data_IF_197686952881
#
_entry.id   IF_197686952881
#
_cell.length_a   1.000
_cell.length_b   1.000
_cell.length_c   1.000
_cell.angle_alpha   90.00
_cell.angle_beta   90.00
_cell.angle_gamma   90.00
#
_symmetry.space_group_name_H-M   'P 1'
#
loop_
_entity.id
_entity.type
_entity.pdbx_description
1 polymer ?
#
# COMPACT_ATOMS: atom_id res chain seq x y z
N UNK A 1 10.48 2.22 17.15
CA UNK A 1 10.74 1.50 15.55
C UNK A 1 10.97 0.13 15.50
N UNK A 2 10.11 -0.50 14.04
CA UNK A 2 9.72 -1.31 13.87
C UNK A 2 11.03 -2.25 12.81
N UNK A 3 11.61 -3.63 12.60
CA UNK A 3 12.76 -3.96 12.12
C UNK A 3 12.39 -3.51 10.15
N UNK A 4 10.80 -3.29 9.64
CA UNK A 4 10.98 -2.88 8.55
C UNK A 4 11.52 -1.35 8.20
N UNK A 5 11.84 -0.65 8.95
CA UNK A 5 11.72 0.67 8.94
C UNK A 5 13.26 1.03 8.74
N UNK A 6 14.52 0.45 9.33
CA UNK A 6 15.71 -0.08 9.59
C UNK A 6 16.21 -0.68 8.10
N UNK A 7 15.52 -1.31 7.14
CA UNK A 7 15.42 -1.61 6.02
C UNK A 7 15.66 -0.85 4.64
N UNK A 8 16.86 -0.47 4.19
CA UNK A 8 16.74 0.13 3.03
C UNK A 8 17.31 -0.25 1.79
N UNK A 9 16.35 0.17 0.65
CA UNK A 9 16.70 -0.08 -0.74
C UNK A 9 18.21 0.19 -0.95
N UNK A 10 18.55 1.08 -0.81
CA UNK A 10 19.90 1.79 -1.15
C UNK A 10 20.81 1.89 0.46
N UNK A 11 22.12 2.52 -0.38
CA UNK A 11 23.43 2.82 1.23
C UNK A 11 23.42 3.95 1.36
N UNK A 12 23.22 5.13 0.93
CA UNK A 12 22.98 5.96 1.61
C UNK A 12 22.15 7.22 0.95
N UNK A 13 21.31 8.22 1.87
CA UNK A 13 20.61 8.71 2.37
C UNK A 13 19.74 8.85 3.15
N UNK A 14 18.76 9.04 3.49
CA UNK A 14 17.49 8.68 4.48
C UNK A 14 16.09 7.97 3.49
N UNK A 15 16.05 7.03 4.19
CA UNK A 15 14.83 5.98 3.89
C UNK A 15 13.55 6.58 2.92
N UNK A 16 13.10 7.82 2.93
CA UNK A 16 12.06 8.20 2.09
C UNK A 16 12.89 8.77 0.84
N UNK A 17 13.46 9.34 0.61
CA UNK A 17 14.21 9.79 -0.30
C UNK A 17 15.11 8.03 -1.33
N UNK A 18 15.34 7.16 -0.31
CA UNK A 18 15.75 5.69 -1.27
C UNK A 18 14.41 4.88 -1.66
N UNK A 19 13.57 4.93 -0.50
CA UNK A 19 12.13 4.48 -1.41
C UNK A 19 11.89 5.24 -2.54
N UNK A 20 11.52 6.76 -2.65
CA UNK A 20 11.06 7.08 -3.79
C UNK A 20 11.94 6.80 -5.00
N UNK A 21 13.61 7.38 -5.03
CA UNK A 21 14.31 6.47 -5.81
C UNK A 21 14.14 5.04 -6.46
N UNK A 22 14.02 4.34 -5.80
CA UNK A 22 13.17 2.95 -6.18
C UNK A 22 12.53 2.80 -6.76
N UNK A 23 11.20 3.72 -6.52
CA UNK A 23 10.04 3.59 -7.51
C UNK A 23 9.99 4.15 -8.80
N UNK A 24 10.64 5.46 -8.31
CA UNK A 24 10.79 5.65 -9.95
C UNK A 24 11.66 5.48 -10.86
N UNK A 25 12.98 4.23 -10.37
CA UNK A 25 13.56 3.58 -11.29
C UNK A 25 12.70 2.46 -12.15
N UNK A 26 12.13 1.84 -10.92
CA UNK A 26 11.22 0.67 -11.66
C UNK A 26 9.87 0.85 -11.91
N UNK A 27 9.21 2.09 -11.98
CA UNK A 27 8.18 2.96 -12.25
C UNK A 27 7.56 2.32 -13.82
N UNK A 28 8.22 2.35 -14.43
CA UNK A 28 7.89 1.87 -16.21
C UNK A 28 7.75 0.53 -16.33
N UNK A 29 7.74 -0.48 -15.57
CA UNK A 29 7.91 -2.00 -15.36
C UNK A 29 7.13 -2.49 -14.33
N UNK A 30 6.54 -1.52 -13.52
CA UNK A 30 6.04 -1.56 -12.04
C UNK A 30 4.44 -2.82 -12.11
N UNK A 31 4.22 -2.12 -12.73
CA UNK A 31 2.61 -3.07 -13.23
C UNK A 31 2.42 -4.38 -13.61
N UNK A 32 3.58 -4.23 -14.76
CA UNK A 32 3.82 -5.13 -15.52
C UNK A 32 4.39 -6.97 -14.64
N UNK A 33 5.25 -6.10 -13.75
CA UNK A 33 5.93 -7.22 -13.25
C UNK A 33 4.65 -7.60 -11.40
N UNK A 34 4.38 -6.37 -11.08
CA UNK A 34 3.09 -6.99 -10.59
C UNK A 34 2.10 -7.95 -10.36
N UNK A 35 1.65 -7.89 -11.67
CA UNK A 35 0.61 -8.57 -11.92
C UNK A 35 0.95 -9.93 -12.25
N UNK A 36 1.89 -9.87 -13.47
CA UNK A 36 2.37 -11.39 -13.48
C UNK A 36 3.18 -12.14 -12.48
N UNK A 37 3.94 -11.17 -11.20
CA UNK A 37 3.86 -11.95 -10.17
C UNK A 37 3.10 -12.77 -9.49
N UNK A 38 2.07 -11.61 -9.15
CA UNK A 38 1.11 -11.92 -8.56
C UNK A 38 -0.18 -12.98 -9.26
N UNK A 39 -0.03 -13.06 -10.37
CA UNK A 39 -1.23 -14.01 -11.51
C UNK A 39 -1.95 -13.10 -10.99
N UNK A 40 -2.39 -12.01 -11.33
CA UNK A 40 -3.79 -11.14 -11.09
C UNK A 40 -4.47 -11.17 -9.47
N UNK A 41 -3.70 -11.86 -8.98
CA UNK A 41 -4.85 -12.46 -7.68
C UNK A 41 -4.50 -10.88 -6.83
N UNK A 42 -3.70 -10.02 -7.14
CA UNK A 42 -3.54 -8.15 -6.31
C UNK A 42 -4.62 -7.74 -6.26
N UNK A 43 -5.62 -8.05 -7.52
CA UNK A 43 -6.75 -7.43 -8.34
C UNK A 43 -7.92 -7.72 -7.03
N UNK A 44 -7.66 -9.00 -6.75
CA UNK A 44 -8.29 -9.80 -6.28
C UNK A 44 -8.75 -9.19 -4.53
N UNK A 45 -7.21 -9.39 -4.12
CA UNK A 45 -7.36 -8.93 -2.88
C UNK A 45 -7.92 -7.31 -2.53
N UNK A 46 -7.41 -6.18 -3.66
CA UNK A 46 -8.39 -5.34 -3.76
C UNK A 46 -9.71 -5.08 -3.65
N UNK A 47 -10.57 -5.86 -4.52
CA UNK A 47 -11.59 -5.40 -4.70
C UNK A 47 -12.26 -6.44 -3.15
N UNK A 48 -12.07 -6.76 -2.61
CA UNK A 48 -12.38 -7.42 -1.30
C UNK A 48 -12.11 -6.28 -0.13
N UNK A 49 -10.60 -5.48 -0.06
CA UNK A 49 -10.88 -4.44 0.62
C UNK A 49 -11.83 -3.59 0.53
N UNK A 50 -11.81 -2.98 -0.80
CA UNK A 50 -13.15 -1.92 -1.17
C UNK A 50 -14.44 -2.32 -0.26
N UNK A 51 -14.89 -3.77 -1.19
CA UNK A 51 -15.50 -4.00 -0.27
C UNK A 51 -16.61 -3.73 1.28
N UNK A 52 -15.28 -3.60 1.51
CA UNK A 52 -15.69 -3.42 3.13
C UNK A 52 -15.81 -1.60 3.48
N UNK A 53 -15.81 -0.78 2.28
CA UNK A 53 -16.31 0.31 2.36
C UNK A 53 -17.03 0.69 2.33
N UNK A 54 -17.82 -0.40 1.20
CA UNK A 54 -19.17 0.07 -0.09
C UNK A 54 -20.47 0.12 0.79
N UNK A 55 -20.40 -0.27 2.26
CA UNK A 55 -21.83 -0.14 3.05
C UNK A 55 -21.19 1.50 3.93
N UNK A 56 -20.19 2.22 3.87
CA UNK A 56 -20.15 3.34 4.26
C UNK A 56 -20.38 4.26 3.41
N UNK A 57 -20.38 4.10 1.85
CA UNK A 57 -20.51 5.22 0.60
C UNK A 57 -19.72 7.02 0.64
N UNK A 58 -18.25 6.24 0.99
CA UNK A 58 -17.09 7.17 1.22
C UNK A 58 -17.54 8.11 -0.15
N UNK A 59 -17.67 9.75 0.25
CA UNK A 59 -17.66 10.54 -0.54
C UNK A 59 -16.35 11.86 -0.95
N UNK A 60 -15.57 11.01 -0.08
CA UNK A 60 -13.76 11.92 -0.10
C UNK A 60 -12.88 10.49 0.86
N UNK A 61 -12.06 10.61 -0.41
CA UNK A 61 -11.20 9.72 -0.26
C UNK A 61 -9.69 9.80 -0.42
N UNK A 62 -8.87 9.23 0.37
CA UNK A 62 -7.34 9.69 0.02
C UNK A 62 -6.70 8.05 0.10
N UNK A 63 -5.95 7.80 -1.03
CA UNK A 63 -4.88 6.20 -1.11
C UNK A 63 -3.88 6.85 -1.40
N UNK A 64 -3.15 6.31 0.25
CA UNK A 64 -1.56 6.43 0.54
C UNK A 64 -0.95 5.22 -0.24
N UNK A 65 0.14 6.02 -0.34
CA UNK A 65 1.02 5.04 -1.42
C UNK A 65 0.64 4.77 -2.37
N UNK A 66 0.08 5.64 -3.65
CA UNK A 66 -1.02 5.18 -4.11
C UNK A 66 -0.21 4.55 -5.34
N UNK A 67 1.21 4.67 -5.73
CA UNK A 67 1.70 4.51 -6.86
C UNK A 67 1.05 4.57 -7.81
N UNK A 68 1.11 3.87 -9.22
CA UNK A 68 0.46 4.03 -10.30
C UNK A 68 -1.16 4.05 -10.52
N UNK A 69 -1.67 3.68 -8.98
CA UNK A 69 -3.09 4.15 -9.02
C UNK A 69 -4.26 2.90 -9.22
N UNK A 70 -3.46 2.24 -9.25
CA UNK A 70 -4.48 1.05 -9.26
C UNK A 70 -5.51 0.87 -8.49
N UNK A 71 -5.50 0.98 -6.85
CA UNK A 71 -6.61 1.09 -6.14
C UNK A 71 -7.17 1.98 -5.94
N UNK A 72 -6.54 2.85 -6.32
CA UNK A 72 -7.40 4.73 -6.86
C UNK A 72 -8.47 4.10 -7.69
N UNK A 73 -7.91 3.81 -8.71
CA UNK A 73 -9.00 3.67 -10.32
C UNK A 73 -10.15 2.46 -9.80
N UNK A 74 -9.62 1.60 -9.10
CA UNK A 74 -11.06 0.58 -8.65
C UNK A 74 -11.61 1.02 -7.68
N UNK A 75 -11.45 1.70 -6.34
CA UNK A 75 -12.14 1.74 -5.51
C UNK A 75 -12.84 3.31 -6.16
N UNK A 76 -12.16 3.63 -6.97
CA UNK A 76 -13.24 5.11 -7.79
C UNK A 76 -14.49 4.34 -8.62
N UNK A 77 -14.52 3.32 -9.34
CA UNK A 77 -14.98 2.40 -10.26
C UNK A 77 -15.97 2.04 -9.31
N UNK A 78 -15.24 1.24 -7.83
CA UNK A 78 -16.39 0.41 -7.47
C UNK A 78 -17.30 1.42 -6.10
N UNK A 79 -17.14 2.41 -5.89
CA UNK A 79 -17.32 3.34 -4.44
C UNK A 79 -18.66 4.66 -4.99
N UNK A 80 -17.90 4.84 -6.17
CA UNK A 80 -17.92 6.06 -6.67
C UNK A 80 -17.72 7.77 -5.95
N UNK A 81 -16.96 7.78 -5.35
CA UNK A 81 -16.67 8.78 -4.36
C UNK A 81 -17.03 10.08 -5.28
N UNK A 82 -17.43 10.87 -4.85
CA UNK A 82 -17.19 12.41 -5.06
C UNK A 82 -15.83 12.75 -5.58
N UNK A 83 -15.08 12.89 -4.64
CA UNK A 83 -13.46 12.99 -5.06
C UNK A 83 -12.17 12.15 -4.54
N UNK A 84 -11.24 11.69 -4.84
CA UNK A 84 -10.43 10.77 -4.73
C UNK A 84 -9.37 11.12 -4.70
N UNK A 85 -8.23 11.11 -3.58
CA UNK A 85 -6.86 11.58 -3.69
C UNK A 85 -5.99 10.49 -3.96
N UNK A 86 -4.87 10.23 -4.63
CA UNK A 86 -4.32 9.57 -4.48
C UNK A 86 -2.67 10.26 -4.44
N UNK A 87 -2.10 10.34 -2.67
CA UNK A 87 -0.83 10.69 -2.51
C UNK A 87 0.37 9.76 -2.60
N UNK A 88 1.64 9.93 -3.40
CA UNK A 88 2.33 9.60 -2.90
C UNK A 88 4.12 10.37 -3.08
N UNK A 89 5.01 9.73 -3.01
CA UNK A 89 6.05 10.14 -3.01
C UNK A 89 7.09 10.11 -4.00
N UNK A 90 6.63 9.50 -4.66
CA UNK A 90 7.43 8.98 -5.91
C UNK A 90 6.62 9.61 -7.40
N UNK A 91 7.11 10.82 -7.96
CA UNK A 91 6.29 11.33 -9.28
C UNK A 91 6.21 10.62 -10.56
N UNK A 92 7.45 9.67 -10.48
CA UNK A 92 7.33 8.90 -11.69
C UNK A 92 6.18 7.65 -11.34
N UNK A 93 5.73 7.23 -10.58
CA UNK A 93 4.73 6.46 -10.30
C UNK A 93 3.58 6.85 -11.18
N UNK A 94 3.02 8.14 -10.04
CA UNK A 94 1.92 9.10 -10.43
C UNK A 94 1.51 9.49 -11.48
N UNK A 95 2.55 9.76 -12.00
CA UNK A 95 2.24 10.02 -13.98
C UNK A 95 1.98 8.87 -14.78
N UNK A 96 2.45 7.73 -14.28
CA UNK A 96 1.74 6.37 -14.87
C UNK A 96 0.41 7.00 -14.61
N UNK A 97 -0.39 6.69 -13.56
CA UNK A 97 -1.00 6.80 -12.64
C UNK A 97 -2.08 7.88 -13.37
N UNK A 98 -2.04 9.05 -13.97
CA UNK A 98 -2.51 10.60 -14.04
C UNK A 98 -2.59 9.89 -15.99
N UNK A 99 -2.03 9.17 -16.62
CA UNK A 99 -2.29 8.52 -17.54
C UNK A 99 -3.53 7.08 -17.63
N UNK A 100 -3.19 6.77 -17.05
CA UNK A 100 -4.40 5.76 -16.79
C UNK A 100 -5.65 6.16 -16.48
N UNK A 101 -5.96 7.04 -15.30
CA UNK A 101 -6.62 7.88 -14.97
C UNK A 101 -7.10 8.69 -15.63
N UNK A 102 -6.65 9.35 -16.98
CA UNK A 102 -7.18 10.06 -18.44
C UNK A 102 -7.50 9.02 -18.98
N UNK A 103 -7.26 8.09 -19.55
CA UNK A 103 -7.42 7.01 -20.31
C UNK A 103 -9.07 6.43 -20.16
N UNK A 104 -9.41 6.29 -18.88
CA UNK A 104 -10.51 5.90 -18.00
C UNK A 104 -11.29 6.74 -17.71
N UNK A 105 -10.93 8.00 -18.63
CA UNK A 105 -11.95 8.95 -18.15
C UNK A 105 -12.62 8.98 -16.84
N UNK A 106 -11.55 9.32 -15.63
CA UNK A 106 -11.70 9.36 -14.51
C UNK A 106 -11.10 10.70 -13.49
N UNK A 107 -10.31 11.61 -14.49
CA UNK A 107 -9.82 12.93 -14.09
C UNK A 107 -10.90 13.24 -13.11
N UNK A 108 -12.22 13.64 -13.21
CA UNK A 108 -12.82 14.49 -12.66
C UNK A 108 -13.50 14.08 -11.09
N UNK A 109 -12.65 12.68 -11.18
CA UNK A 109 -12.97 11.73 -10.01
C UNK A 109 -11.77 11.99 -8.73
N UNK A 110 -10.64 11.55 -9.74
CA UNK A 110 -9.28 11.12 -9.25
C UNK A 110 -8.18 12.28 -9.45
N UNK A 111 -7.42 12.75 -8.31
CA UNK A 111 -6.17 13.47 -8.56
C UNK A 111 -5.09 12.56 -7.63
N UNK A 112 -4.27 13.09 -8.39
CA UNK A 112 -2.65 13.10 -7.61
C UNK A 112 -1.73 14.13 -7.15
N UNK A 113 -1.45 13.77 -5.99
CA UNK A 113 -0.78 15.02 -5.30
C UNK A 113 0.68 14.20 -4.68
N UNK A 114 1.67 14.37 -4.59
CA UNK A 114 2.94 14.68 -3.99
C UNK A 114 2.82 15.01 -2.85
N UNK A 115 3.04 13.86 -1.78
CA UNK A 115 2.78 14.05 -0.33
C UNK A 115 3.70 12.79 0.68
N UNK A 116 4.39 13.09 1.79
CA UNK A 116 4.90 12.50 2.27
C UNK A 116 4.04 12.05 3.88
N UNK A 117 3.63 10.72 3.62
CA UNK A 117 2.82 10.07 4.37
C UNK A 117 3.02 10.43 5.99
N UNK A 118 4.17 10.47 6.27
CA UNK A 118 4.45 11.04 7.85
C UNK A 118 4.06 12.74 7.85
N UNK A 119 3.98 13.31 7.34
CA UNK A 119 3.33 14.75 7.24
C UNK A 119 2.61 15.35 5.82
N UNK A 120 0.89 14.81 6.22
CA UNK A 120 0.39 14.93 4.78
C UNK A 120 -0.09 16.06 5.27
N UNK A 121 -0.16 17.35 4.24
CA UNK A 121 -0.59 18.21 3.95
C UNK A 121 -2.00 18.86 3.95
N UNK A 122 -2.56 17.93 4.44
CA UNK A 122 -4.43 17.70 4.57
C UNK A 122 -4.89 18.23 6.17
N UNK A 123 -5.32 18.59 6.18
CA UNK A 123 -6.39 19.04 7.56
C UNK A 123 -7.34 18.60 8.11
N UNK A 124 -6.75 18.09 9.17
CA UNK A 124 -7.85 17.10 10.41
C UNK A 124 -9.44 16.89 9.95
N UNK A 125 -9.80 15.93 9.57
CA UNK A 125 -10.59 15.15 9.91
C UNK A 125 -11.50 15.69 7.96
N UNK A 126 -10.97 15.38 7.14
CA UNK A 126 -10.87 15.72 6.05
C UNK A 126 -11.37 13.91 5.11
N UNK A 127 -11.10 13.17 5.58
CA UNK A 127 -11.75 12.31 4.17
C UNK A 127 -12.61 11.24 4.82
N UNK A 128 -13.69 10.83 4.17
CA UNK A 128 -14.46 10.02 4.68
C UNK A 128 -13.58 8.60 5.03
N UNK A 129 -12.96 8.07 4.02
CA UNK A 129 -12.37 6.91 4.11
C UNK A 129 -10.62 6.96 3.42
N UNK A 130 -9.75 6.20 4.00
CA UNK A 130 -8.41 5.82 3.73
C UNK A 130 -8.30 4.78 3.32
N UNK A 131 -7.48 4.66 2.03
CA UNK A 131 -7.04 3.08 1.33
C UNK A 131 -5.51 3.06 1.62
N UNK A 132 -4.84 1.57 1.83
CA UNK A 132 -3.26 1.76 1.40
C UNK A 132 -3.17 0.11 0.82
N UNK A 133 -2.41 0.33 -0.54
CA UNK A 133 -2.22 -1.16 -0.98
C UNK A 133 -0.90 -1.01 -1.29
N UNK A 134 0.46 -2.04 -0.46
CA UNK A 134 1.63 -2.71 -0.76
C UNK A 134 2.16 -1.50 -0.60
N UNK A 135 2.37 -0.52 0.03
CA UNK A 135 2.75 0.76 0.46
C UNK A 135 3.57 1.31 1.74
N UNK A 136 2.94 0.76 3.21
CA UNK A 136 2.82 0.99 4.18
C UNK A 136 3.85 0.23 5.13
N UNK A 137 4.53 -1.24 4.22
CA UNK A 137 5.51 -1.35 5.02
C UNK A 137 7.25 -0.50 4.29
N UNK A 138 6.98 -0.03 3.67
CA UNK A 138 7.54 0.80 3.22
C UNK A 138 8.12 2.56 3.96
N UNK A 139 6.97 2.76 4.66
CA UNK A 139 6.97 3.71 5.86
C UNK A 139 8.50 4.02 6.29
N UNK A 140 9.04 5.14 6.53
CA UNK A 140 9.87 5.29 7.84
C UNK A 140 9.78 5.11 8.99
N UNK A 141 8.51 5.82 9.31
CA UNK A 141 8.33 5.44 10.49
C UNK A 141 6.53 5.30 10.56
N UNK A 142 5.88 3.95 10.52
CA UNK A 142 4.83 3.37 10.56
C UNK A 142 3.72 4.07 11.74
N UNK A 143 4.35 4.74 13.12
CA UNK A 143 3.48 5.09 13.95
C UNK A 143 2.86 6.19 13.43
N UNK A 144 4.26 6.67 12.82
CA UNK A 144 4.30 8.22 12.14
C UNK A 144 2.80 8.47 11.63
N UNK A 145 2.89 7.58 10.60
CA UNK A 145 2.33 7.35 9.11
C UNK A 145 0.78 7.02 9.44
N UNK A 146 0.65 6.27 10.43
CA UNK A 146 -0.62 5.53 10.62
C UNK A 146 -1.15 6.97 11.21
N UNK A 147 -0.55 7.60 12.47
CA UNK A 147 -1.41 8.41 13.36
C UNK A 147 -1.42 9.55 12.24
N UNK A 148 -0.99 10.08 11.21
CA UNK A 148 -1.27 11.22 10.09
C UNK A 148 -2.32 10.59 9.05
N UNK A 149 -2.54 9.40 9.24
CA UNK A 149 -3.52 8.97 8.46
C UNK A 149 -5.05 9.34 9.24
N UNK A 150 -4.48 8.51 10.78
CA UNK A 150 -5.88 8.64 11.72
C UNK A 150 -6.52 10.35 11.89
N UNK A 151 -5.11 11.20 11.97
CA UNK A 151 -5.99 12.69 11.55
C UNK A 151 -6.78 13.00 11.21
N UNK A 152 -6.09 12.86 9.27
CA UNK A 152 -6.94 13.60 8.97
C UNK A 152 -8.18 12.15 8.13
N UNK A 153 -8.03 11.71 8.72
CA UNK A 153 -9.91 10.70 8.82
C UNK A 153 -10.91 11.13 9.66
N UNK A 154 -11.89 11.62 9.02
CA UNK A 154 -12.89 12.38 10.00
C UNK A 154 -13.32 10.76 10.73
N UNK A 155 -13.96 11.58 12.14
CA UNK A 155 -14.67 10.95 13.15
C UNK A 155 -15.64 9.72 12.20
N UNK A 156 -15.75 8.38 12.47
CA UNK A 156 -16.74 7.84 12.12
C UNK A 156 -16.15 7.22 10.65
N UNK A 157 -14.72 7.63 10.20
CA UNK A 157 -14.34 7.63 8.75
C UNK A 157 -13.19 6.04 9.03
N UNK A 158 -13.30 5.64 7.68
CA UNK A 158 -12.74 3.82 7.71
C UNK A 158 -11.46 3.75 6.94
N UNK A 159 -10.45 3.14 7.21
CA UNK A 159 -9.32 2.83 7.02
C UNK A 159 -9.34 1.64 6.19
N UNK A 160 -8.82 1.44 5.18
CA UNK A 160 -8.66 -0.02 4.51
C UNK A 160 -7.52 -0.31 3.99
N UNK A 161 -6.40 -1.74 4.36
CA UNK A 161 -5.10 -1.24 4.00
C UNK A 161 -5.13 -2.83 3.56
N UNK A 162 -4.29 -3.10 2.59
CA UNK A 162 -3.66 -4.36 1.99
C UNK A 162 -2.63 -4.35 1.96
N UNK A 163 -2.01 -5.35 2.45
CA UNK A 163 -0.20 -5.77 2.88
C UNK A 163 -0.12 -6.87 2.43
N UNK A 164 1.28 -7.25 1.92
CA UNK A 164 2.35 -8.36 2.06
C UNK A 164 2.41 -8.91 2.88
N UNK A 165 2.39 -9.89 3.55
CA UNK A 165 2.57 -10.60 4.64
C UNK A 165 3.10 -11.99 4.45
N UNK A 166 3.72 -12.75 5.30
CA UNK A 166 4.37 -13.78 5.54
C UNK A 166 3.49 -15.41 5.83
N UNK A 167 3.07 -16.28 5.17
CA UNK A 167 2.26 -17.32 5.96
C UNK A 167 2.52 -17.94 6.53
N UNK A 168 1.51 -18.23 7.91
CA UNK A 168 2.24 -18.39 9.67
C UNK A 168 2.41 -20.08 9.44
N UNK A 169 1.04 -20.56 8.77
CA UNK A 169 1.04 -22.24 8.36
C UNK A 169 1.73 -22.78 7.96
N UNK A 170 2.22 -24.11 8.30
CA UNK A 170 2.60 -25.17 6.97
C UNK A 170 1.61 -25.49 6.09
N UNK A 171 1.79 -25.93 5.06
CA UNK A 171 3.33 -26.15 4.24
C UNK A 171 3.22 -24.87 3.74
N UNK A 172 2.29 -23.50 3.55
CA UNK A 172 2.64 -22.32 2.89
C UNK A 172 3.80 -21.83 3.53
N UNK A 173 3.99 -21.33 4.89
CA UNK A 173 5.18 -20.55 5.39
C UNK A 173 6.49 -20.85 4.27
N UNK A 174 6.62 -22.30 4.10
CA UNK A 174 8.16 -23.22 3.57
C UNK A 174 7.80 -22.96 2.25
N UNK A 175 6.69 -22.89 1.32
CA UNK A 175 6.59 -22.60 -0.12
C UNK A 175 6.75 -21.37 -0.66
N UNK A 176 6.38 -20.18 0.47
CA UNK A 176 6.37 -18.89 0.09
C UNK A 176 8.01 -18.28 0.73
N UNK A 177 8.80 -19.20 1.29
CA UNK A 177 9.89 -19.38 1.52
C UNK A 177 11.10 -19.54 0.59
N UNK A 178 10.35 -20.19 -0.03
CA UNK A 178 11.24 -21.02 -1.13
C UNK A 178 10.93 -19.82 -2.51
N UNK A 179 9.68 -19.54 -1.94
CA UNK A 179 9.56 -18.48 -3.42
C UNK A 179 10.04 -17.39 -3.44
N UNK A 180 10.32 -17.25 -2.48
CA UNK A 180 10.33 -15.40 -1.78
C UNK A 180 12.12 -15.30 -2.22
N UNK A 181 12.90 -16.38 -1.49
CA UNK A 181 14.50 -16.70 -1.56
C UNK A 181 14.46 -17.02 -3.03
N UNK A 182 14.65 -17.93 -4.13
CA UNK A 182 14.72 -17.97 -4.92
C UNK A 182 13.97 -17.40 -6.38
N UNK A 183 12.80 -17.83 -6.54
CA UNK A 183 12.12 -17.12 -7.72
C UNK A 183 11.85 -15.59 -7.85
N UNK A 184 11.40 -15.03 -6.95
CA UNK A 184 11.73 -13.67 -6.69
C UNK A 184 12.90 -12.97 -7.20
N UNK A 185 14.28 -13.60 -6.47
CA UNK A 185 15.27 -12.89 -7.06
C UNK A 185 15.95 -13.13 -8.59
N UNK A 186 15.42 -13.84 -8.98
CA UNK A 186 15.99 -14.44 -10.71
C UNK A 186 15.04 -13.82 -11.33
N UNK A 187 13.42 -14.31 -11.01
CA UNK A 187 12.60 -13.35 -11.84
C UNK A 187 13.13 -12.05 -12.07
N UNK A 188 13.24 -10.86 -10.97
CA UNK A 188 13.50 -9.71 -10.82
C UNK A 188 14.63 -9.52 -11.56
N UNK A 189 16.06 -10.53 -11.64
CA UNK A 189 17.25 -10.09 -12.48
C UNK A 189 16.98 -10.14 -14.22
N UNK A 190 16.10 -11.05 -14.46
CA UNK A 190 15.36 -10.97 -15.66
C UNK A 190 14.40 -9.66 -16.46
N UNK A 191 14.11 -9.07 -15.38
CA UNK A 191 13.28 -8.38 -16.14
C UNK A 191 13.00 -7.00 -15.55
N UNK A 192 13.74 -6.77 -14.38
CA UNK A 192 14.10 -5.23 -13.47
C UNK A 192 15.85 -5.40 -13.76
N UNK A 193 15.94 -3.39 -14.35
CA UNK A 193 17.13 -3.38 -14.06
C UNK A 193 18.20 -3.32 -12.74
N UNK A 194 16.69 -2.68 -11.71
CA UNK A 194 17.38 -2.86 -10.53
C UNK A 194 16.86 -3.76 -9.69
N UNK A 195 18.34 -4.57 -9.31
CA UNK A 195 17.81 -6.19 -8.58
C UNK A 195 17.77 -5.72 -6.84
N UNK A 196 18.33 -4.45 -6.40
CA UNK A 196 18.28 -4.43 -5.12
C UNK A 196 16.23 -4.12 -4.37
N UNK A 197 15.46 -3.69 -5.69
CA UNK A 197 14.08 -3.47 -5.54
C UNK A 197 13.61 -4.78 -4.88
N UNK A 198 14.04 -6.10 -5.56
CA UNK A 198 13.48 -7.33 -5.25
C UNK A 198 14.15 -8.03 -3.56
N UNK A 199 14.91 -7.59 -3.71
CA UNK A 199 15.93 -8.04 -2.17
C UNK A 199 15.12 -7.29 -1.13
N UNK A 200 14.73 -5.78 -1.45
CA UNK A 200 14.08 -4.77 -0.39
C UNK A 200 12.62 -5.54 -0.37
N UNK A 201 11.66 -5.87 -1.18
CA UNK A 201 10.54 -6.29 -0.51
C UNK A 201 10.57 -7.70 -0.10
N UNK A 202 11.60 -8.59 -0.37
CA UNK A 202 11.27 -9.87 0.59
C UNK A 202 11.44 -9.26 1.66
N UNK A 203 12.74 -8.91 2.02
CA UNK A 203 13.03 -8.56 3.57
C UNK A 203 11.87 -7.36 4.37
N UNK A 204 11.73 -6.54 3.97
CA UNK A 204 10.25 -5.66 3.96
C UNK A 204 9.17 -6.63 4.37
N UNK A 205 8.61 -7.68 3.65
CA UNK A 205 7.21 -8.69 3.81
C UNK A 205 7.76 -9.12 5.28
N UNK A 206 8.68 -9.80 5.49
CA UNK A 206 9.54 -10.68 6.46
C UNK A 206 9.57 -9.83 7.60
N UNK A 207 9.52 -8.93 7.94
CA UNK A 207 10.11 -7.35 8.81
C UNK A 207 8.75 -7.37 9.11
N UNK A 208 8.37 -6.91 8.35
CA UNK A 208 6.40 -5.97 8.50
C UNK A 208 5.96 -6.40 9.70
N UNK A 209 5.57 -5.80 10.69
CA UNK A 209 4.63 -6.29 11.94
C UNK A 209 3.09 -6.93 11.12
N UNK A 210 2.32 -8.33 11.46
CA UNK A 210 1.31 -8.89 10.57
C UNK A 210 0.65 -9.06 11.72
N UNK A 211 -0.67 -9.00 11.64
CA UNK A 211 -2.05 -9.97 12.36
C UNK A 211 -2.31 -9.24 13.22
N UNK A 212 -2.09 -9.54 14.64
CA UNK A 212 -2.61 -9.18 15.78
C UNK A 212 -1.50 -7.81 16.13
N UNK A 213 0.03 -7.87 15.80
CA UNK A 213 0.55 -6.98 16.03
C UNK A 213 0.41 -5.48 15.44
N UNK A 214 0.12 -5.84 13.90
CA UNK A 214 -0.49 -4.58 13.16
C UNK A 214 -1.78 -4.41 13.67
N UNK A 215 -2.55 -4.95 14.32
CA UNK A 215 -3.78 -4.67 14.71
C UNK A 215 -3.90 -3.46 16.35
N UNK A 216 -2.60 -4.13 16.80
CA UNK A 216 -1.78 -3.32 18.27
C UNK A 216 -1.47 -1.91 18.03
N UNK A 217 -0.96 -1.64 16.70
CA UNK A 217 -0.42 -0.67 16.15
C UNK A 217 -1.41 0.13 15.90
N UNK A 218 -2.26 -0.01 14.66
CA UNK A 218 -3.64 0.34 14.27
C UNK A 218 -4.24 1.03 15.70
N UNK A 219 -4.58 0.41 16.49
CA UNK A 219 -5.12 0.88 17.93
C UNK A 219 -4.58 1.83 18.63
N UNK A 220 -2.92 1.84 18.84
CA UNK A 220 -2.09 2.80 19.15
C UNK A 220 -2.37 4.17 18.43
N UNK A 221 -2.29 4.30 17.28
CA UNK A 221 -2.41 5.19 16.40
C UNK A 221 -3.91 6.03 16.16
N UNK A 222 -5.09 5.47 16.60
CA UNK A 222 -6.19 5.99 17.55
C UNK A 222 -7.16 5.63 16.41
N UNK A 223 -6.94 4.69 15.95
CA UNK A 223 -7.88 3.73 15.40
C UNK A 223 -8.46 2.81 16.18
N UNK A 224 -9.88 2.81 16.18
CA UNK A 224 -10.93 1.93 16.58
C UNK A 224 -11.27 0.60 15.71
N UNK A 225 -12.09 -0.42 16.65
CA UNK A 225 -12.23 -1.70 16.08
C UNK A 225 -11.24 -2.25 14.77
N UNK A 226 -10.15 -2.18 15.18
CA UNK A 226 -9.29 -2.54 14.07
C UNK A 226 -9.57 -4.19 13.92
N UNK A 227 -9.36 -5.06 12.59
CA UNK A 227 -9.89 -6.06 12.56
C UNK A 227 -8.83 -6.45 11.17
N UNK A 228 -8.53 -7.81 10.92
CA UNK A 228 -7.43 -7.83 10.01
C UNK A 228 -8.30 -9.58 9.44
N UNK A 229 -7.64 -10.01 8.00
CA UNK A 229 -8.09 -11.16 7.46
C UNK A 229 -6.60 -11.53 6.68
N UNK A 230 -6.39 -12.52 6.79
CA UNK A 230 -5.56 -13.47 5.91
C UNK A 230 -6.33 -13.66 4.65
N UNK A 231 -5.51 -13.25 3.05
CA UNK A 231 -6.07 -13.46 2.15
C UNK A 231 -5.05 -14.58 2.12
N UNK A 232 -5.37 -15.58 0.52
CA UNK A 232 -4.84 -16.83 -0.17
C UNK A 232 -3.26 -16.72 0.60
N UNK A 233 -3.93 -17.97 1.99
CA UNK A 233 -3.19 -18.28 3.39
C UNK A 233 -1.97 -17.51 3.39
N UNK A 234 -2.28 -16.84 3.51
CA UNK A 234 -1.82 -15.68 4.84
C UNK A 234 -0.30 -14.87 3.56
N UNK A 235 -0.27 -14.93 1.80
CA UNK A 235 0.19 -14.14 1.73
C UNK A 235 0.39 -12.60 1.56
N UNK A 236 -1.14 -12.43 1.89
CA UNK A 236 -1.94 -11.25 1.81
C UNK A 236 -2.79 -10.80 2.96
N UNK A 237 -2.53 -9.70 3.75
CA UNK A 237 -3.13 -9.58 5.07
C UNK A 237 -4.29 -7.87 4.47
N UNK A 238 -5.60 -8.23 4.71
CA UNK A 238 -6.17 -6.79 4.59
C UNK A 238 -6.56 -6.87 6.38
N UNK A 239 -6.35 -5.17 6.50
CA UNK A 239 -6.88 -4.53 7.79
C UNK A 239 -8.17 -3.82 8.04
N UNK A 240 -9.20 -3.77 8.27
CA UNK A 240 -10.04 -3.02 8.90
C UNK A 240 -9.92 -1.74 9.65
N UNK A 241 -10.47 -0.35 10.17
CA UNK A 241 -10.41 -0.11 11.46
C UNK A 241 -11.50 1.35 11.32
N UNK A 242 -11.68 2.05 12.57
CA UNK A 242 -12.33 3.40 12.08
C UNK A 242 -12.01 3.98 13.18
N UNK A 243 -12.19 5.57 12.71
CA UNK A 243 -11.40 6.69 13.78
C UNK A 243 -12.64 6.44 14.67
#
# INVERSE_FOLDING_TARGET
MYKQEEINPYYEGEKAQQVEQMFDNIAPTYDTLNHRLSWDIDKGWRKKAIRQLAPHKPQTMLDIATGTGDFAILSAQMLRPKKLIGADISEGMMEIGRRKVKQLGLQDTISFAKEDCLNLSYADNTFDAITAAFGIRNFANLDKGLSEMCRVLKPGGHLSIVELTTPVSFPMKQLFHIYSHTVLPVYGRLISKDTSAYSYLTKTIEAFPQGERMQDILSKAGFKDASFKRLTFGICTMYFATK
#
